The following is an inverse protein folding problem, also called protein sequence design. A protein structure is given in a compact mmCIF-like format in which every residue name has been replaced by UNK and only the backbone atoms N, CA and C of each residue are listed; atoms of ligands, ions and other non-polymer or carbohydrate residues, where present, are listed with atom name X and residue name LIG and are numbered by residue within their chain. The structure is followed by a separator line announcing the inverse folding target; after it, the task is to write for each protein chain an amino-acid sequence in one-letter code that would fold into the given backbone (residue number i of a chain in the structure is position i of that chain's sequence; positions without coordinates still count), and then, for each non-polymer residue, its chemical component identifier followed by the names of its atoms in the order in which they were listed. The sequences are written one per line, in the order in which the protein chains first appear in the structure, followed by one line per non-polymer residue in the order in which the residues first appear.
data_IF_083401885164
#
_entry.id   IF_083401885164
#
_cell.length_a   1.000
_cell.length_b   1.000
_cell.length_c   1.000
_cell.angle_alpha   90.00
_cell.angle_beta   90.00
_cell.angle_gamma   90.00
#
_symmetry.space_group_name_H-M   'P 1'
#
loop_
_entity.id
_entity.type
_entity.pdbx_description
1 polymer ?
#
# COMPACT_ATOMS: atom_id res chain seq x y z
N UNK A 1 -3.79 -15.21 10.44
CA UNK A 1 -3.50 -13.88 9.91
C UNK A 1 -2.79 -12.98 10.80
N UNK A 2 -1.79 -12.32 10.83
CA UNK A 2 -1.24 -11.21 11.75
C UNK A 2 -1.83 -10.76 12.13
N UNK A 3 -2.88 -10.71 13.83
CA UNK A 3 -3.67 -10.16 14.22
C UNK A 3 -2.88 -8.88 14.91
N UNK A 4 -2.05 -8.08 14.25
CA UNK A 4 -1.48 -7.09 14.70
C UNK A 4 -2.42 -5.68 14.05
N UNK A 5 -2.19 -4.90 14.80
CA UNK A 5 -2.36 -3.40 14.72
C UNK A 5 -1.40 -2.61 14.62
N UNK A 6 -1.16 -1.29 13.82
CA UNK A 6 -0.22 -0.24 14.21
C UNK A 6 -0.21 0.31 15.78
N UNK A 7 0.59 0.71 16.33
CA UNK A 7 0.94 1.45 17.58
C UNK A 7 0.55 2.78 17.17
N UNK A 8 -0.59 3.60 17.83
CA UNK A 8 -1.54 4.60 17.79
C UNK A 8 -0.77 5.73 17.97
N UNK A 9 0.71 5.56 18.91
CA UNK A 9 0.98 7.03 19.13
C UNK A 9 2.43 7.22 18.17
N UNK A 10 3.30 5.81 17.69
CA UNK A 10 3.90 6.32 16.65
C UNK A 10 3.31 6.43 15.05
N UNK A 11 1.93 6.36 14.42
CA UNK A 11 0.88 6.25 13.44
C UNK A 11 0.99 8.02 13.73
N UNK A 12 0.41 8.29 14.89
CA UNK A 12 -0.18 9.81 15.23
C UNK A 12 0.98 10.61 14.84
N UNK A 13 2.44 10.40 14.65
CA UNK A 13 3.62 11.00 14.97
C UNK A 13 3.95 11.05 13.54
N UNK A 14 3.28 9.75 12.38
CA UNK A 14 3.97 9.77 11.17
C UNK A 14 3.00 10.68 10.41
N UNK A 15 1.64 10.29 10.97
CA UNK A 15 0.33 10.87 10.56
C UNK A 15 1.19 12.57 10.05
N UNK A 16 1.13 13.20 11.57
CA UNK A 16 1.65 14.74 11.82
C UNK A 16 2.82 14.79 11.19
N UNK A 17 3.62 14.27 10.92
CA UNK A 17 4.41 14.84 10.11
C UNK A 17 4.42 14.79 8.58
N UNK A 18 3.68 13.82 8.07
CA UNK A 18 2.91 13.87 6.88
C UNK A 18 2.10 15.25 6.62
N UNK A 19 1.40 15.56 7.47
CA UNK A 19 0.73 16.65 7.43
C UNK A 19 1.74 18.00 7.42
N UNK A 20 2.76 18.57 8.21
CA UNK A 20 2.99 19.52 8.28
C UNK A 20 4.01 19.83 6.90
N UNK A 21 5.16 18.26 6.30
CA UNK A 21 6.05 18.54 5.28
C UNK A 21 5.63 18.38 4.27
N UNK A 22 4.58 17.68 3.96
CA UNK A 22 3.98 17.28 2.35
C UNK A 22 3.10 17.41 2.30
N UNK A 23 1.83 18.37 2.90
CA UNK A 23 0.04 19.04 2.62
C UNK A 23 -0.62 17.48 2.02
N UNK A 24 -0.80 16.80 2.60
CA UNK A 24 -0.86 15.53 1.58
C UNK A 24 -2.96 15.77 1.05
N UNK A 25 -3.42 15.32 0.24
CA UNK A 25 -4.53 15.22 -0.21
C UNK A 25 -5.46 14.57 0.91
N UNK A 26 -5.35 13.51 1.34
CA UNK A 26 -5.85 13.10 1.78
C UNK A 26 -5.06 10.93 2.88
N UNK A 27 -5.55 11.27 3.55
CA UNK A 27 -5.54 9.64 4.21
C UNK A 27 -6.78 8.99 4.23
N UNK A 28 -6.32 7.62 3.89
CA UNK A 28 -7.44 6.69 3.91
C UNK A 28 -6.63 5.67 5.04
N UNK A 29 -7.92 5.32 5.93
CA UNK A 29 -7.87 4.65 7.18
C UNK A 29 -8.84 3.27 7.28
N UNK A 30 -7.87 1.97 7.73
CA UNK A 30 -9.06 0.76 8.02
C UNK A 30 -8.64 0.89 9.33
N UNK A 31 -9.81 0.34 9.83
CA UNK A 31 -9.69 -0.41 11.30
C UNK A 31 -10.93 -1.20 11.37
N UNK A 32 -10.55 -1.68 12.55
CA UNK A 32 -11.65 -2.98 13.34
C UNK A 32 -13.23 -2.53 13.06
N UNK A 33 -13.38 -1.21 13.14
CA UNK A 33 -14.94 -1.11 12.67
C UNK A 33 -15.34 -0.09 11.53
N UNK A 34 -14.05 0.00 10.70
CA UNK A 34 -14.72 0.53 9.50
C UNK A 34 -13.99 0.14 8.46
N UNK A 35 -13.75 -0.02 7.19
CA UNK A 35 -13.36 -0.77 6.31
C UNK A 35 -12.29 0.65 5.50
N UNK A 36 -13.06 1.72 5.57
CA UNK A 36 -12.38 3.01 5.04
C UNK A 36 -13.15 4.28 5.59
N UNK A 37 -12.18 4.93 6.45
CA UNK A 37 -12.05 6.21 6.82
C UNK A 37 -11.08 7.64 6.00
N UNK A 38 -11.87 8.26 6.00
CA UNK A 38 -10.85 9.33 4.68
C UNK A 38 -10.81 10.70 5.63
N UNK A 39 -9.94 10.77 6.22
CA UNK A 39 -9.62 12.72 6.68
C UNK A 39 -8.60 13.03 5.26
N UNK A 40 -9.60 13.99 4.94
CA UNK A 40 -9.85 15.44 3.88
C UNK A 40 -8.99 16.08 4.54
N UNK A 41 -7.77 17.28 3.34
CA UNK A 41 -7.93 18.36 3.44
C UNK A 41 -8.85 19.35 2.53
N UNK A 42 -9.16 20.49 3.89
CA UNK A 42 -10.27 20.99 3.35
C UNK A 42 -10.50 22.14 2.74
N UNK A 43 -9.11 22.69 2.14
CA UNK A 43 -8.34 23.55 0.73
C UNK A 43 -8.71 22.38 -0.35
N UNK A 44 -8.79 21.03 -0.69
CA UNK A 44 -9.03 20.48 -1.42
C UNK A 44 -10.57 19.48 -1.61
N UNK A 45 -11.18 19.62 -0.50
CA UNK A 45 -12.15 19.07 -0.37
C UNK A 45 -13.58 18.82 -1.98
N UNK A 46 -13.28 20.12 -2.53
CA UNK A 46 -14.18 20.25 -3.45
C UNK A 46 -13.73 19.00 -4.68
N UNK A 47 -12.43 19.42 -4.99
CA UNK A 47 -12.11 18.15 -5.78
C UNK A 47 -12.30 16.93 -5.51
N UNK A 48 -11.73 17.05 -4.01
CA UNK A 48 -11.51 15.07 -3.79
C UNK A 48 -13.36 14.76 -3.67
N UNK A 49 -13.77 15.56 -3.49
CA UNK A 49 -15.55 14.76 -3.55
C UNK A 49 -15.80 14.72 -5.12
N UNK A 50 -14.86 15.72 -6.09
CA UNK A 50 -15.46 15.51 -7.27
C UNK A 50 -14.95 14.10 -8.05
N UNK A 51 -13.54 13.50 -7.63
CA UNK A 51 -13.34 12.64 -8.05
C UNK A 51 -13.93 11.37 -6.74
N UNK A 52 -13.95 11.54 -6.00
CA UNK A 52 -14.55 10.35 -5.37
C UNK A 52 -16.09 10.00 -5.56
N UNK A 53 -16.85 11.12 -6.31
CA UNK A 53 -18.08 10.76 -7.33
C UNK A 53 -17.81 10.05 -8.27
N UNK A 54 -17.20 10.41 -9.09
CA UNK A 54 -16.69 9.64 -10.09
C UNK A 54 -15.99 8.29 -9.89
N UNK A 55 -15.22 8.23 -8.95
CA UNK A 55 -14.97 6.82 -8.57
C UNK A 55 -15.67 5.49 -8.03
N UNK A 56 -16.88 6.15 -7.58
CA UNK A 56 -18.12 5.74 -7.07
C UNK A 56 -19.12 5.56 -7.83
N UNK A 57 -18.87 6.32 -9.02
CA UNK A 57 -19.87 5.75 -10.80
C UNK A 57 -19.54 5.04 -11.47
N UNK A 58 -18.24 4.58 -10.77
CA UNK A 58 -17.53 3.23 -11.66
C UNK A 58 -17.32 2.29 -11.07
N UNK A 59 -17.68 2.38 -9.67
CA UNK A 59 -18.10 0.97 -9.17
C UNK A 59 -19.05 0.31 -9.22
N UNK A 60 -19.25 -0.42 -10.02
CA UNK A 60 -20.89 -0.83 -10.72
C UNK A 60 -21.60 -2.14 -9.44
N UNK A 61 -20.56 -2.66 -8.75
CA UNK A 61 -20.85 -4.22 -7.64
C UNK A 61 -20.24 -4.03 -6.15
N UNK A 62 -19.10 -3.30 -6.34
CA UNK A 62 -18.66 -3.45 -5.12
C UNK A 62 -18.92 -2.18 -4.27
N UNK A 63 -19.79 -1.94 -2.76
CA UNK A 63 -19.55 -0.92 -2.11
C UNK A 63 -19.06 -1.06 -1.02
N UNK A 64 -17.69 -0.83 -0.36
CA UNK A 64 -17.00 -0.62 0.27
C UNK A 64 -17.53 0.63 1.44
N UNK A 65 -17.88 0.66 2.39
CA UNK A 65 -18.76 1.94 3.27
C UNK A 65 -17.43 2.98 3.53
N UNK A 66 -17.24 3.93 2.53
CA UNK A 66 -16.27 4.79 2.83
C UNK A 66 -17.01 6.32 3.68
N UNK A 67 -16.41 6.57 4.93
CA UNK A 67 -16.85 7.15 5.82
C UNK A 67 -16.01 8.68 5.73
N UNK A 68 -16.37 9.66 5.26
CA UNK A 68 -15.23 11.01 5.01
C UNK A 68 -15.79 11.99 6.55
N UNK A 69 -14.84 11.36 7.69
CA UNK A 69 -15.55 12.21 8.43
C UNK A 69 -13.84 12.28 9.35
N UNK A 70 -13.02 13.45 9.28
CA UNK A 70 -12.42 14.00 10.11
C UNK A 70 -12.06 13.61 11.59
N UNK A 71 -13.10 13.96 12.68
CA UNK A 71 -13.19 13.68 13.88
C UNK A 71 -13.41 12.12 14.28
N UNK A 72 -14.58 11.65 13.89
CA UNK A 72 -13.95 9.90 13.84
C UNK A 72 -12.47 9.50 13.25
N UNK A 73 -12.11 9.75 11.86
CA UNK A 73 -10.57 9.57 11.58
C UNK A 73 -9.61 9.88 12.89
N UNK A 74 -9.66 11.11 13.74
CA UNK A 74 -8.45 11.31 15.17
C UNK A 74 -9.13 10.22 16.20
N UNK A 75 -10.21 10.15 16.27
CA UNK A 75 -11.19 9.06 16.91
C UNK A 75 -10.43 7.85 17.35
N UNK A 76 -10.52 7.20 15.98
CA UNK A 76 -9.83 5.93 15.47
C UNK A 76 -8.64 5.97 15.69
N UNK A 77 -8.20 7.36 15.14
CA UNK A 77 -6.65 7.13 15.60
C UNK A 77 -5.76 7.33 16.82
N UNK A 78 -6.83 7.36 17.84
CA UNK A 78 -6.31 7.62 18.88
C UNK A 78 -6.49 6.46 19.74
N UNK A 79 -7.78 5.67 19.32
CA UNK A 79 -7.75 4.70 20.24
C UNK A 79 -8.77 3.21 19.62
N UNK A 80 -8.88 3.48 18.24
CA UNK A 80 -8.93 2.51 17.48
C UNK A 80 -8.00 1.30 17.54
N UNK A 81 -7.80 0.33 16.98
CA UNK A 81 -7.04 -0.95 15.98
C UNK A 81 -6.94 -0.95 14.88
N UNK A 82 -6.14 0.35 14.32
CA UNK A 82 -5.18 0.75 12.57
C UNK A 82 -5.07 -0.65 12.53
N UNK A 83 -5.66 -0.89 10.88
CA UNK A 83 -4.55 -1.90 10.53
C UNK A 83 -3.91 -1.44 9.08
N UNK A 84 -4.48 -0.50 8.71
CA UNK A 84 -3.77 0.08 7.11
C UNK A 84 -3.99 1.66 7.20
N UNK A 85 -2.75 2.43 6.77
CA UNK A 85 -3.07 3.96 6.59
C UNK A 85 -2.67 4.46 5.13
N UNK A 86 -3.27 4.49 4.06
CA UNK A 86 -2.81 5.25 2.79
C UNK A 86 -2.64 6.73 2.59
N UNK A 87 -1.57 7.44 2.44
CA UNK A 87 -1.30 9.02 2.24
C UNK A 87 -1.31 8.85 0.96
N UNK A 88 -2.36 9.68 0.49
CA UNK A 88 -2.42 10.39 -1.04
C UNK A 88 -1.34 11.51 -1.15
N UNK A 89 -0.10 11.63 -1.43
CA UNK A 89 0.82 12.48 -1.78
C UNK A 89 0.54 13.75 -2.97
N UNK A 90 0.14 14.97 -2.35
CA UNK A 90 -0.63 15.61 -3.01
C UNK A 90 -0.55 16.11 -4.74
N UNK A 91 -0.66 17.34 -5.24
CA UNK A 91 -0.09 17.74 -6.50
C UNK A 91 0.99 18.22 -6.72
N UNK A 92 2.49 17.85 -5.83
CA UNK A 92 3.35 18.33 -6.32
C UNK A 92 4.01 17.49 -7.11
N UNK A 93 5.61 18.14 -7.60
CA UNK A 93 6.69 17.11 -8.68
C UNK A 93 7.58 15.89 -7.97
N UNK A 94 7.95 14.92 -8.71
CA UNK A 94 8.97 14.03 -8.30
C UNK A 94 8.21 13.66 -6.41
N UNK A 95 6.79 12.81 -7.00
CA UNK A 95 5.80 12.31 -5.85
C UNK A 95 6.84 10.80 -5.85
N UNK A 96 7.23 10.24 -6.71
CA UNK A 96 7.95 9.26 -6.57
C UNK A 96 8.73 8.68 -5.91
N UNK A 97 10.15 10.17 -5.50
CA UNK A 97 11.43 10.42 -5.10
C UNK A 97 10.85 10.61 -3.63
N UNK A 98 9.97 11.51 -3.77
CA UNK A 98 9.52 11.63 -2.23
C UNK A 98 8.72 10.83 -1.40
N UNK A 99 7.74 9.65 -2.11
CA UNK A 99 7.38 8.70 -1.47
C UNK A 99 7.97 7.65 -1.43
N UNK A 100 9.77 7.17 -2.03
CA UNK A 100 10.58 6.42 -1.52
C UNK A 100 11.24 6.98 -0.15
N UNK A 101 11.53 8.49 -0.15
CA UNK A 101 12.52 8.95 0.55
C UNK A 101 11.20 8.86 2.02
N UNK A 102 10.48 9.41 1.84
CA UNK A 102 9.93 9.04 3.01
C UNK A 102 9.32 7.65 3.14
N UNK A 103 9.44 6.54 2.64
CA UNK A 103 9.50 5.32 3.20
C UNK A 103 10.61 4.67 3.70
N UNK A 104 11.78 5.18 3.44
CA UNK A 104 12.98 5.10 3.56
C UNK A 104 13.09 5.62 5.48
N UNK A 105 12.99 7.09 5.44
CA UNK A 105 12.52 7.87 6.91
C UNK A 105 11.88 6.86 7.68
N UNK A 106 10.44 6.18 7.31
CA UNK A 106 9.66 5.92 8.22
C UNK A 106 10.00 4.40 8.39
N UNK A 107 10.91 3.64 7.85
CA UNK A 107 11.11 2.28 8.12
C UNK A 107 12.47 2.55 8.96
N UNK A 108 13.01 3.74 9.09
CA UNK A 108 14.58 3.56 9.98
C UNK A 108 13.53 4.48 11.51
N UNK A 109 13.01 5.18 11.05
CA UNK A 109 12.37 5.86 12.58
C UNK A 109 11.56 5.13 13.02
N UNK A 110 10.71 3.99 12.39
CA UNK A 110 9.35 3.72 13.28
C UNK A 110 9.33 2.31 12.69
N UNK A 111 10.31 1.62 13.22
CA UNK A 111 10.60 0.21 12.68
C UNK A 111 9.37 -1.45 13.30
N UNK A 112 8.37 -0.59 13.86
CA UNK A 112 7.18 -0.89 14.34
C UNK A 112 5.56 -1.00 13.17
N UNK A 113 6.20 -0.06 12.49
CA UNK A 113 5.27 0.08 11.34
C UNK A 113 5.84 -0.52 9.80
N UNK A 114 5.58 -1.02 8.99
CA UNK A 114 5.21 -1.52 7.99
C UNK A 114 5.07 -0.22 6.74
N UNK A 115 6.37 0.51 6.11
CA UNK A 115 6.04 0.92 5.22
C UNK A 115 6.23 1.30 3.93
N UNK A 116 5.28 0.69 2.89
CA UNK A 116 5.39 0.50 1.65
C UNK A 116 5.03 1.84 0.85
N UNK A 117 5.28 1.74 -0.83
CA UNK A 117 5.06 2.88 -1.49
C UNK A 117 4.86 2.70 -3.08
N UNK A 118 3.95 3.29 -3.36
CA UNK A 118 3.78 3.79 -4.87
C UNK A 118 4.11 4.90 -5.50
N UNK A 119 3.92 5.20 -6.74
CA UNK A 119 4.36 6.29 -7.43
C UNK A 119 3.19 8.14 -6.76
N UNK A 120 2.33 7.27 -6.13
CA UNK A 120 1.29 8.87 -5.56
C UNK A 120 1.18 8.39 -4.36
N UNK A 121 1.59 7.15 -3.38
CA UNK A 121 0.93 6.96 -2.14
C UNK A 121 1.75 5.77 -1.83
N UNK A 122 1.92 6.48 -0.05
CA UNK A 122 2.70 5.76 1.10
C UNK A 122 1.54 5.16 1.67
N UNK A 123 1.94 3.58 1.70
CA UNK A 123 0.86 2.68 2.58
C UNK A 123 1.77 2.04 3.99
N UNK A 124 0.87 2.40 4.90
CA UNK A 124 1.54 1.90 6.31
C UNK A 124 0.73 0.96 7.00
N UNK A 125 0.94 -0.19 7.35
CA UNK A 125 0.66 -1.13 7.56
C UNK A 125 1.79 -1.78 8.98
N UNK A 126 0.77 -2.72 9.86
CA UNK A 126 1.38 -3.55 10.94
C UNK A 126 2.66 -3.84 10.18
N UNK A 127 4.36 -3.86 11.21
CA UNK A 127 5.29 -4.44 10.98
C UNK A 127 5.03 -6.07 10.86
N UNK A 128 5.55 -6.55 9.21
CA UNK A 128 5.37 -7.65 8.54
C UNK A 128 4.16 -7.97 8.09
N UNK A 129 3.81 -7.20 8.07
CA UNK A 129 1.92 -7.10 7.31
C UNK A 129 2.77 -6.23 5.51
N UNK A 130 3.13 -7.01 5.29
CA UNK A 130 3.72 -6.72 3.39
C UNK A 130 3.13 -7.86 2.31
N UNK A 131 3.25 -7.64 0.93
CA UNK A 131 2.71 -8.54 0.12
C UNK A 131 3.37 -10.11 -0.11
N UNK A 132 5.01 -10.18 -0.13
CA UNK A 132 5.86 -10.92 0.38
C UNK A 132 5.43 -11.45 1.67
N UNK A 133 5.50 -11.46 2.96
CA UNK A 133 5.12 -12.57 3.97
C UNK A 133 3.62 -12.53 3.68
N UNK A 134 2.43 -11.67 3.68
CA UNK A 134 1.04 -12.19 2.67
C UNK A 134 1.09 -13.88 1.93
N UNK A 135 1.73 -13.45 0.74
CA UNK A 135 2.02 -14.87 -0.32
C UNK A 135 2.84 -15.94 0.67
N UNK A 136 3.63 -15.61 1.03
CA UNK A 136 4.17 -16.55 2.09
C UNK A 136 3.80 -17.68 3.07
N UNK A 137 2.67 -16.64 4.14
CA UNK A 137 1.51 -17.16 4.95
C UNK A 137 0.56 -18.11 4.45
N UNK A 138 0.37 -17.32 2.75
CA UNK A 138 -1.27 -18.11 2.11
C UNK A 138 -0.46 -20.17 2.04
N UNK A 139 1.18 -19.71 1.19
CA UNK A 139 1.32 -20.93 0.94
C UNK A 139 1.58 -21.60 1.81
N UNK A 140 1.99 -21.45 3.08
CA UNK A 140 2.52 -22.42 4.14
C UNK A 140 0.90 -22.75 4.79
N UNK A 141 -0.18 -22.19 4.65
CA UNK A 141 -1.83 -22.59 5.05
C UNK A 141 -2.21 -23.41 4.18
N UNK A 142 -1.72 -23.12 2.85
CA UNK A 142 -2.40 -24.01 1.56
C UNK A 142 -1.42 -25.07 1.41
N UNK A 143 -0.25 -25.63 2.33
CA UNK A 143 0.91 -26.26 1.94
C UNK A 143 1.19 -26.63 0.53
N UNK A 144 1.56 -24.87 -0.17
CA UNK A 144 1.77 -24.75 -1.55
C UNK A 144 3.44 -25.08 -1.38
N UNK A 145 4.19 -25.45 -2.76
CA UNK A 145 5.31 -25.46 -1.92
C UNK A 145 6.15 -23.79 -3.42
N UNK A 146 6.86 -23.29 -1.88
CA UNK A 146 7.44 -21.62 -2.36
C UNK A 146 8.30 -21.64 -4.16
N UNK A 147 8.46 -22.93 -5.07
CA UNK A 147 8.85 -23.05 -6.14
C UNK A 147 7.83 -22.97 -7.20
N UNK A 148 6.64 -23.37 -6.88
CA UNK A 148 5.29 -23.41 -7.50
C UNK A 148 4.72 -21.87 -7.69
N UNK A 149 5.07 -21.11 -7.05
CA UNK A 149 4.86 -19.84 -6.76
C UNK A 149 5.38 -18.55 -7.66
N UNK A 150 4.45 -18.15 -8.86
CA UNK A 150 4.76 -17.14 -9.56
C UNK A 150 4.33 -15.99 -8.91
N UNK A 151 5.18 -14.56 -8.71
CA UNK A 151 4.96 -13.49 -8.27
C UNK A 151 4.68 -12.32 -9.23
N UNK A 152 3.82 -11.21 -9.87
CA UNK A 152 4.39 -10.43 -10.80
C UNK A 152 3.78 -9.26 -9.65
N UNK A 153 4.71 -8.21 -9.77
CA UNK A 153 4.68 -6.72 -10.06
C UNK A 153 5.08 -5.38 -10.83
N UNK A 154 4.99 -4.11 -10.32
CA UNK A 154 5.19 -2.72 -10.88
C UNK A 154 5.42 -1.89 -10.05
N UNK A 155 5.52 -2.09 -8.63
CA UNK A 155 5.62 -1.17 -7.72
C UNK A 155 6.58 -1.32 -6.88
N UNK A 156 6.49 0.00 -6.02
CA UNK A 156 7.37 -0.47 -4.38
C UNK A 156 7.14 -1.20 -3.69
N UNK A 157 5.56 -1.52 -3.20
CA UNK A 157 5.07 -2.64 -2.29
C UNK A 157 5.27 -4.04 -2.74
N UNK A 158 5.89 -4.50 -3.97
CA UNK A 158 5.56 -5.43 -4.74
C UNK A 158 7.01 -6.20 -4.14
N UNK A 159 7.99 -5.32 -3.76
CA UNK A 159 9.47 -5.61 -3.75
C UNK A 159 9.70 -7.03 -2.81
N UNK A 160 8.85 -6.80 -1.52
CA UNK A 160 9.46 -8.00 -0.76
C UNK A 160 8.81 -9.31 -1.06
N UNK A 161 7.26 -9.41 -2.43
CA UNK A 161 7.34 -10.32 -2.78
C UNK A 161 8.48 -10.78 -4.06
N UNK A 162 9.12 -9.93 -4.38
CA UNK A 162 9.84 -10.18 -5.72
C UNK A 162 11.56 -10.95 -4.73
N UNK A 163 11.54 -10.55 -3.76
CA UNK A 163 12.71 -10.66 -3.09
C UNK A 163 12.84 -12.00 -2.27
N UNK A 164 11.43 -12.46 -1.50
CA UNK A 164 11.07 -13.70 -1.31
C UNK A 164 10.87 -15.14 -2.25
N UNK A 165 10.64 -14.66 -3.73
CA UNK A 165 9.99 -15.72 -4.17
C UNK A 165 10.92 -14.89 -6.14
N UNK A 166 12.21 -15.41 -5.22
CA UNK A 166 13.30 -14.90 -6.56
C UNK A 166 13.19 -15.15 -7.74
N UNK A 167 13.03 -16.59 -7.99
CA UNK A 167 13.16 -17.08 -8.81
C UNK A 167 12.03 -17.05 -9.99
N UNK A 168 10.92 -17.05 -9.23
CA UNK A 168 10.00 -16.81 -10.15
C UNK A 168 9.49 -15.84 -9.82
N UNK A 169 9.96 -14.77 -9.93
CA UNK A 169 9.91 -12.87 -10.00
C UNK A 169 9.75 -12.29 -10.98
N UNK A 170 8.70 -11.47 -11.23
CA UNK A 170 8.54 -11.12 -12.79
C UNK A 170 7.91 -9.74 -12.67
N UNK A 171 9.01 -8.72 -12.77
CA UNK A 171 8.72 -7.18 -12.75
C UNK A 171 8.15 -6.61 -14.04
N UNK A 172 6.85 -6.01 -14.09
CA UNK A 172 5.89 -5.64 -15.45
C UNK A 172 7.28 -4.65 -16.32
N UNK A 173 7.24 -4.56 -17.55
CA UNK A 173 8.11 -3.66 -18.42
C UNK A 173 7.61 -2.34 -18.23
N UNK A 174 6.35 -2.29 -18.26
CA UNK A 174 6.37 -0.58 -17.88
C UNK A 174 6.13 -0.14 -16.03
N UNK A 175 6.61 -1.22 -15.52
CA UNK A 175 7.37 -0.94 -13.74
C UNK A 175 8.24 0.32 -13.60
N UNK A 176 8.15 0.37 -12.56
CA UNK A 176 9.22 1.45 -12.33
C UNK A 176 10.72 0.83 -12.04
N UNK A 177 11.29 2.00 -12.77
CA UNK A 177 13.10 1.25 -12.75
C UNK A 177 13.98 0.96 -11.93
N UNK A 178 13.35 1.77 -11.00
CA UNK A 178 14.20 1.37 -9.36
C UNK A 178 13.23 -0.16 -8.76
N UNK A 179 12.37 -0.73 -8.91
CA UNK A 179 11.79 -1.80 -8.76
C UNK A 179 12.22 -3.12 -10.14
N UNK A 180 12.54 -2.98 -10.58
CA UNK A 180 12.66 -4.07 -11.46
C UNK A 180 13.86 -4.71 -11.33
N UNK A 181 14.77 -3.86 -10.68
CA UNK A 181 16.42 -4.58 -10.37
C UNK A 181 15.98 -5.88 -8.88
N UNK A 182 14.99 -5.35 -8.61
CA UNK A 182 14.60 -6.68 -7.68
C UNK A 182 13.99 -8.28 -7.74
N UNK A 183 13.46 -8.07 -9.19
CA UNK A 183 12.72 -9.21 -9.71
C UNK A 183 13.61 -9.66 -10.75
N UNK A 184 13.75 -11.03 -10.35
CA UNK A 184 14.51 -12.05 -11.26
C UNK A 184 14.07 -11.96 -13.53
N UNK A 185 12.64 -11.42 -13.80
CA UNK A 185 12.59 -11.65 -14.73
C UNK A 185 11.59 -10.31 -14.96
N UNK A 186 11.69 -9.90 -16.26
CA UNK A 186 10.41 -8.77 -16.57
C UNK A 186 9.88 -9.63 -17.71
N UNK A 187 8.22 -9.08 -17.68
CA UNK A 187 7.30 -9.28 -18.42
C UNK A 187 6.53 -8.02 -18.59
N UNK A 188 5.95 -8.31 -19.87
CA UNK A 188 5.06 -6.98 -20.94
C UNK A 188 3.54 -7.07 -20.59
N UNK A 189 2.93 -7.91 -20.07
CA UNK A 189 1.64 -8.48 -19.72
C UNK A 189 1.82 -10.12 -19.28
N UNK A 190 0.82 -10.02 -18.05
CA UNK A 190 0.85 -10.93 -16.95
C UNK A 190 0.23 -12.28 -17.75
N UNK A 191 -0.88 -12.57 -18.72
CA UNK A 191 -1.18 -13.86 -19.71
C UNK A 191 0.48 -14.15 -20.32
N UNK A 192 1.11 -13.88 -20.52
CA UNK A 192 2.60 -14.38 -20.97
C UNK A 192 3.16 -14.94 -20.13
N UNK A 193 2.65 -15.11 -18.93
CA UNK A 193 3.03 -16.49 -17.61
C UNK A 193 2.44 -18.02 -18.15
N UNK A 194 1.68 -17.88 -18.87
CA UNK A 194 0.76 -19.20 -18.90
C UNK A 194 1.84 -20.12 -20.33
N UNK A 195 2.32 -19.43 -20.86
CA UNK A 195 3.34 -19.98 -21.88
C UNK A 195 4.97 -20.54 -21.50
N UNK A 196 5.31 -19.75 -19.91
CA UNK A 196 5.99 -19.62 -19.57
C UNK A 196 5.81 -21.03 -18.19
N UNK A 197 4.62 -21.23 -18.01
CA UNK A 197 4.56 -22.22 -16.69
C UNK A 197 4.18 -23.51 -17.51
N UNK A 198 3.59 -23.43 -19.10
CA UNK A 198 3.36 -24.79 -19.75
C UNK A 198 4.65 -25.36 -20.11
N UNK A 199 5.55 -24.88 -20.03
CA UNK A 199 7.00 -25.11 -20.46
C UNK A 199 7.43 -25.73 -19.17
N UNK A 200 8.02 -25.20 -17.86
CA UNK A 200 8.76 -26.21 -16.59
C UNK A 200 7.75 -26.97 -15.92
#
# INVERSE_FOLDING_TARGET
IYENWMPNEELAQILKKIEINYEPIAFLMTTENHSCIIKYNRKVRGFFMFVYKLWWLSQFVYREPFIGDNNLFQQELKNGKVFKVMNFIGLRKNKAKISKELNKEFREEFPEIESSWTVKVNELTPKGCNKGNGVEKYCELMNINKNDVYVVGDSGNDITMFEKFHEHSYCMKRGHPSVRKYAKHTISRVYKLEKLIERS
#
